data_IF_437854407919
#
_entry.id   IF_437854407919
#
_cell.length_a   1.000
_cell.length_b   1.000
_cell.length_c   1.000
_cell.angle_alpha   90.00
_cell.angle_beta   90.00
_cell.angle_gamma   90.00
#
_symmetry.space_group_name_H-M   'P 1'
#
loop_
_entity.id
_entity.type
_entity.pdbx_description
1 polymer ?
#
# COMPACT_ATOMS: atom_id res chain seq x y z
N UNK A 1 19.73 4.37 15.58
CA UNK A 1 19.06 3.24 15.04
C UNK A 1 17.62 3.23 15.62
N UNK A 2 16.99 4.09 16.10
CA UNK A 2 15.84 4.23 16.72
C UNK A 2 14.88 4.64 15.20
N UNK A 3 15.36 5.78 14.32
CA UNK A 3 14.53 6.45 13.44
C UNK A 3 14.08 5.66 12.40
N UNK A 4 15.12 4.68 12.04
CA UNK A 4 14.95 3.67 10.72
C UNK A 4 14.05 2.13 11.06
N UNK A 5 13.88 1.58 11.99
CA UNK A 5 12.73 0.98 12.41
C UNK A 5 11.17 1.93 13.26
N UNK A 6 11.57 3.14 13.03
CA UNK A 6 9.98 3.70 13.35
C UNK A 6 9.52 3.41 11.86
N UNK A 7 10.21 4.13 11.08
CA UNK A 7 9.92 4.46 9.52
C UNK A 7 9.22 3.15 8.70
N UNK A 8 10.08 2.02 9.34
CA UNK A 8 9.80 0.88 8.32
C UNK A 8 8.20 0.43 8.93
N UNK A 9 8.45 0.85 10.59
CA UNK A 9 6.89 -0.16 11.03
C UNK A 9 5.48 1.46 10.80
N UNK A 10 5.65 2.80 10.57
CA UNK A 10 5.21 3.39 9.88
C UNK A 10 4.76 3.19 8.55
N UNK A 11 5.45 2.66 7.10
CA UNK A 11 5.44 2.11 6.61
C UNK A 11 4.64 0.97 6.53
N UNK A 12 4.68 -0.20 7.30
CA UNK A 12 3.70 -1.46 7.47
C UNK A 12 2.70 -1.10 7.73
N UNK A 13 2.19 0.00 8.82
CA UNK A 13 1.00 0.23 8.96
C UNK A 13 0.44 0.92 7.38
N UNK A 14 0.76 2.11 7.10
CA UNK A 14 0.26 2.72 5.87
C UNK A 14 0.39 1.12 4.56
N UNK A 15 1.01 0.65 4.45
CA UNK A 15 0.62 -0.60 3.48
C UNK A 15 -0.68 -1.63 4.07
N UNK A 16 -0.91 -1.84 5.25
CA UNK A 16 -2.44 -2.35 5.92
C UNK A 16 -3.39 -1.82 5.44
N UNK A 17 -3.61 -0.18 5.64
CA UNK A 17 -4.83 0.48 5.61
C UNK A 17 -4.96 0.73 4.03
N UNK A 18 -4.04 1.10 3.73
CA UNK A 18 -4.35 0.74 1.85
C UNK A 18 -4.43 -0.92 1.43
N UNK A 19 -4.27 -1.73 2.03
CA UNK A 19 -4.31 -3.00 1.70
C UNK A 19 -5.99 -3.47 1.76
N UNK A 20 -6.56 -2.53 3.26
CA UNK A 20 -7.74 -2.63 3.58
C UNK A 20 -8.40 -1.78 3.49
N UNK A 21 -8.69 -0.59 2.73
CA UNK A 21 -9.40 0.39 1.46
C UNK A 21 -9.43 -0.70 0.18
N UNK A 22 -8.14 -1.10 -0.45
CA UNK A 22 -8.15 -1.61 -1.39
C UNK A 22 -8.93 -2.49 -1.61
N UNK A 23 -9.26 -3.65 -0.67
CA UNK A 23 -10.01 -4.88 -0.19
C UNK A 23 -11.51 -4.35 0.12
N UNK A 24 -11.95 -3.19 0.40
CA UNK A 24 -13.13 -2.82 0.22
C UNK A 24 -13.81 -1.88 -0.56
N UNK A 25 -12.50 -1.22 -1.51
CA UNK A 25 -12.81 -0.64 -2.90
C UNK A 25 -13.29 -2.19 -4.19
N UNK A 26 -12.55 -3.06 -3.92
CA UNK A 26 -12.56 -4.48 -4.64
C UNK A 26 -13.87 -5.25 -4.62
N UNK A 27 -14.28 -5.29 -3.52
CA UNK A 27 -15.48 -5.75 -2.55
C UNK A 27 -16.56 -5.39 -3.43
N UNK A 28 -16.63 -4.19 -3.46
CA UNK A 28 -17.72 -3.35 -4.13
C UNK A 28 -17.75 -3.10 -6.02
N UNK A 29 -16.56 -3.91 -6.49
CA UNK A 29 -16.77 -4.13 -7.91
C UNK A 29 -16.86 -3.44 -8.63
N UNK A 30 -15.75 -1.83 -8.13
CA UNK A 30 -16.29 -1.17 -9.27
C UNK A 30 -16.15 -1.56 -10.96
N UNK A 31 -17.18 -0.29 -11.25
CA UNK A 31 -17.00 -0.29 -13.23
C UNK A 31 -15.88 -0.05 -13.84
N UNK A 32 -15.16 -0.69 -14.70
CA UNK A 32 -14.44 0.17 -15.56
C UNK A 32 -14.46 1.33 -16.06
N UNK A 33 -13.22 2.29 -15.40
CA UNK A 33 -13.81 3.78 -16.11
C UNK A 33 -14.13 4.38 -15.12
N UNK A 34 -15.02 3.92 -14.09
CA UNK A 34 -14.86 4.97 -12.50
C UNK A 34 -14.03 5.50 -11.99
N UNK A 35 -14.86 6.52 -11.16
CA UNK A 35 -13.85 6.91 -10.68
C UNK A 35 -12.79 6.26 -9.26
N UNK A 36 -13.89 4.82 -8.87
CA UNK A 36 -13.96 3.69 -8.09
C UNK A 36 -12.65 2.75 -8.46
N UNK A 37 -12.88 2.76 -9.62
CA UNK A 37 -11.78 1.66 -10.76
C UNK A 37 -10.64 2.34 -10.78
N UNK A 38 -10.37 3.93 -11.04
CA UNK A 38 -9.24 4.29 -10.59
C UNK A 38 -8.49 4.57 -9.22
N UNK A 39 -9.65 4.82 -8.61
CA UNK A 39 -8.52 4.65 -7.08
C UNK A 39 -8.11 2.88 -6.74
N UNK A 40 -9.05 2.30 -7.25
CA UNK A 40 -8.69 0.73 -7.11
C UNK A 40 -6.99 0.73 -7.21
N UNK A 41 -6.99 1.05 -8.40
CA UNK A 41 -5.59 1.11 -9.55
C UNK A 41 -4.32 1.61 -8.72
N UNK A 42 -5.12 3.03 -8.78
CA UNK A 42 -4.45 3.88 -7.77
C UNK A 42 -3.68 3.31 -5.97
N UNK A 43 -4.77 2.48 -5.49
CA UNK A 43 -3.83 1.74 -4.28
C UNK A 43 -3.20 0.76 -4.65
N UNK A 44 -3.81 -0.08 -5.63
CA UNK A 44 -2.64 -1.41 -5.71
C UNK A 44 -1.48 -0.56 -6.17
N UNK A 45 -1.40 0.24 -7.00
CA UNK A 45 0.18 0.76 -7.33
C UNK A 45 0.76 1.11 -6.34
N UNK A 46 0.38 1.98 -4.84
CA UNK A 46 0.85 2.43 -3.94
C UNK A 46 1.23 1.04 -3.08
N UNK A 47 0.39 -0.26 -2.75
CA UNK A 47 0.79 -1.45 -2.34
C UNK A 47 2.42 -2.00 -2.70
N UNK A 48 2.25 -1.71 -4.29
CA UNK A 48 3.18 -2.79 -4.75
C UNK A 48 4.80 -1.32 -4.56
N UNK A 49 4.69 -0.25 -4.33
CA UNK A 49 5.35 0.65 -4.35
C UNK A 49 6.10 0.58 -2.57
N UNK A 50 5.34 0.63 -1.78
CA UNK A 50 5.34 0.44 -0.56
C UNK A 50 6.13 -0.89 0.01
N UNK A 51 5.34 -2.09 -0.93
CA UNK A 51 5.56 -3.39 -0.39
C UNK A 51 7.29 -3.40 -0.96
N UNK A 52 7.91 -2.77 -2.32
CA UNK A 52 8.89 -2.61 -2.56
C UNK A 52 10.16 -1.55 -1.92
N UNK A 53 9.40 -0.79 -1.30
CA UNK A 53 10.09 0.05 -0.42
C UNK A 53 10.22 -0.32 0.74
N UNK A 54 9.60 -1.39 1.49
CA UNK A 54 10.01 -2.10 2.38
C UNK A 54 10.96 -3.31 2.97
N UNK A 55 10.89 -3.73 1.46
CA UNK A 55 11.99 -5.00 1.76
C UNK A 55 13.17 -3.88 0.49
N UNK A 56 13.29 -2.83 0.18
CA UNK A 56 14.75 -2.21 0.17
C UNK A 56 15.06 -1.66 1.18
N UNK A 57 14.26 -1.11 1.87
CA UNK A 57 14.48 -0.60 3.73
C UNK A 57 15.21 -1.72 4.45
N UNK A 58 14.40 -3.00 4.71
CA UNK A 58 14.50 -4.13 5.21
C UNK A 58 16.19 -4.54 4.87
N UNK A 59 16.26 -4.99 3.37
CA UNK A 59 17.25 -5.63 2.53
C UNK A 59 18.55 -4.90 3.13
N UNK A 60 19.02 -3.90 3.44
CA UNK A 60 20.69 -3.52 3.45
C UNK A 60 21.37 -3.92 4.46
N UNK A 61 22.16 -4.80 4.06
CA UNK A 61 23.30 -5.61 4.45
C UNK A 61 24.30 -4.72 5.40
#
# INVERSE_FOLDING_TARGET
>A
MSERSSNLQDLAERLAALREEGAELLARRPAPGTSDHARLSSIDAQIEALSRQLQQGAGQP
#
